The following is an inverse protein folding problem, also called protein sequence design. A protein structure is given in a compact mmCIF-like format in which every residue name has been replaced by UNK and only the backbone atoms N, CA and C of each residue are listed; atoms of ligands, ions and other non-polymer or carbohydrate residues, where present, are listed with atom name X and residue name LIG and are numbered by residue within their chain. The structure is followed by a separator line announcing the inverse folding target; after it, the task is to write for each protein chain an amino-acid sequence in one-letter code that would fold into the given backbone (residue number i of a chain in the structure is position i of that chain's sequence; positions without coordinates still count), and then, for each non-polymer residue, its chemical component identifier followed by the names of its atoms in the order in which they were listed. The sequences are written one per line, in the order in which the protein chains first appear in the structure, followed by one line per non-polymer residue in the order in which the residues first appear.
data_IF_161884269598
#
_entry.id   IF_161884269598
#
_cell.length_a   1.000
_cell.length_b   1.000
_cell.length_c   1.000
_cell.angle_alpha   90.00
_cell.angle_beta   90.00
_cell.angle_gamma   90.00
#
_symmetry.space_group_name_H-M   'P 1'
#
loop_
_entity.id
_entity.type
_entity.pdbx_description
1 polymer ?
#
# COMPACT_ATOMS: atom_id res chain seq x y z
N UNK A 1 -15.67 0.14 -11.56
CA UNK A 1 -14.20 0.58 -12.35
C UNK A 1 -13.91 -0.63 -13.21
N UNK A 2 -13.51 -0.33 -14.35
CA UNK A 2 -13.14 -1.88 -15.81
C UNK A 2 -11.81 -2.07 -15.12
N UNK A 3 -12.06 -3.47 -15.89
CA UNK A 3 -11.16 -4.15 -15.73
C UNK A 3 -9.52 -3.79 -15.98
N UNK A 4 -9.76 -2.95 -17.00
CA UNK A 4 -8.40 -2.41 -17.95
C UNK A 4 -8.20 -0.90 -16.68
N UNK A 5 -8.98 -0.53 -16.41
CA UNK A 5 -8.30 0.48 -15.69
C UNK A 5 -7.87 -0.20 -14.10
N UNK A 6 -8.46 -0.91 -13.47
CA UNK A 6 -7.65 -1.72 -12.81
C UNK A 6 -6.48 -2.11 -12.90
N UNK A 7 -6.43 -2.69 -13.84
CA UNK A 7 -4.74 -3.43 -14.62
C UNK A 7 -3.90 -1.69 -14.71
N UNK A 8 -4.37 -0.95 -15.29
CA UNK A 8 -2.94 -0.39 -15.55
C UNK A 8 -3.01 0.78 -13.60
N UNK A 9 -4.04 0.73 -12.98
CA UNK A 9 -4.07 0.98 -11.77
C UNK A 9 -2.70 0.20 -10.77
N UNK A 10 -2.52 -1.13 -11.15
CA UNK A 10 -1.98 -2.04 -10.42
C UNK A 10 -0.75 -2.28 -10.79
N UNK A 11 -0.47 -1.72 -12.04
CA UNK A 11 1.00 -1.35 -12.40
C UNK A 11 1.63 -0.23 -11.88
N UNK A 12 0.92 0.92 -11.96
CA UNK A 12 1.13 1.82 -11.41
C UNK A 12 1.73 1.86 -10.17
N UNK A 13 0.76 1.20 -9.15
CA UNK A 13 0.65 0.62 -7.61
C UNK A 13 1.77 0.01 -7.23
N UNK A 14 2.01 -1.37 -8.07
CA UNK A 14 3.64 -2.13 -8.45
C UNK A 14 4.57 -0.97 -8.46
N UNK A 15 4.80 0.02 -8.49
CA UNK A 15 5.96 1.03 -8.91
C UNK A 15 6.01 1.80 -7.65
N UNK A 16 5.24 1.95 -6.59
CA UNK A 16 5.37 2.55 -5.55
C UNK A 16 6.27 1.56 -4.44
N UNK A 17 7.27 2.20 -3.72
CA UNK A 17 8.68 1.54 -2.83
C UNK A 17 7.71 0.84 -1.97
N UNK A 18 6.55 1.31 -1.10
CA UNK A 18 6.50 0.55 -0.26
C UNK A 18 5.50 -1.13 -0.51
N UNK A 19 5.49 -1.45 -2.06
CA UNK A 19 4.22 -2.28 -2.26
C UNK A 19 5.17 -3.38 -2.81
N UNK A 20 5.32 -4.23 -2.14
CA UNK A 20 6.03 -5.67 -3.01
C UNK A 20 4.97 -6.82 -3.68
N UNK A 21 3.63 -6.74 -3.54
CA UNK A 21 2.62 -7.38 -4.57
C UNK A 21 1.21 -6.61 -4.32
N UNK A 22 0.48 -7.18 -5.44
CA UNK A 22 -1.07 -6.84 -5.57
C UNK A 22 -1.77 -8.05 -5.83
N UNK A 23 -2.29 -8.70 -4.94
CA UNK A 23 -3.33 -9.91 -5.03
C UNK A 23 -4.82 -9.24 -5.60
N UNK A 24 -5.01 -9.75 -6.38
CA UNK A 24 -6.61 -10.07 -6.58
C UNK A 24 -7.56 -10.78 -6.82
N UNK A 25 -8.07 -11.36 -5.40
CA UNK A 25 -8.64 -12.73 -4.93
C UNK A 25 -10.52 -12.53 -5.76
N UNK A 26 -10.86 -13.91 -6.59
CA UNK A 26 -12.21 -13.50 -7.32
C UNK A 26 -13.09 -13.46 -6.14
N UNK A 27 -13.34 -14.18 -5.12
CA UNK A 27 -14.05 -14.35 -4.37
C UNK A 27 -14.45 -13.44 -3.39
N UNK A 28 -13.30 -12.32 -3.09
CA UNK A 28 -13.59 -11.10 -2.36
C UNK A 28 -13.77 -9.78 -3.28
N UNK A 29 -14.32 -9.06 -2.85
CA UNK A 29 -14.57 -7.44 -3.44
C UNK A 29 -12.83 -6.50 -3.05
N UNK A 30 -12.16 -7.50 -2.05
CA UNK A 30 -11.50 -6.53 -1.62
C UNK A 30 -9.68 -7.04 -2.65
N UNK A 31 -8.61 -5.75 -2.62
CA UNK A 31 -7.94 -6.31 -3.55
C UNK A 31 -6.39 -5.81 -1.99
N UNK A 32 -5.46 -6.56 -2.16
CA UNK A 32 -4.74 -6.99 -1.23
C UNK A 32 -3.05 -6.17 -1.59
N UNK A 33 -2.75 -5.26 -0.69
CA UNK A 33 -1.48 -4.60 -1.72
C UNK A 33 -0.61 -4.63 -0.53
N UNK A 34 0.32 -5.84 -0.75
CA UNK A 34 1.41 -6.73 0.02
C UNK A 34 2.59 -5.51 0.01
N UNK A 35 2.76 -5.42 1.98
CA UNK A 35 3.89 -4.53 1.81
C UNK A 35 5.21 -4.97 1.54
N UNK A 36 6.47 -3.88 1.30
CA UNK A 36 7.97 -4.12 1.34
C UNK A 36 8.19 -5.03 2.19
N UNK A 37 9.03 -6.08 1.77
CA UNK A 37 9.99 -6.90 2.68
C UNK A 37 10.61 -6.18 3.49
N UNK A 38 11.34 -4.71 3.90
CA UNK A 38 11.72 -4.16 4.35
C UNK A 38 11.22 -4.18 5.52
N UNK A 39 9.64 -3.67 5.37
CA UNK A 39 8.97 -3.08 6.47
C UNK A 39 7.91 -4.27 6.87
N UNK A 40 7.79 -5.32 6.02
CA UNK A 40 7.31 -6.44 6.87
C UNK A 40 8.11 -7.29 7.83
N UNK A 41 9.47 -7.24 7.54
CA UNK A 41 10.30 -7.77 8.71
C UNK A 41 10.40 -7.55 9.79
N UNK A 42 10.25 -6.29 10.03
CA UNK A 42 9.68 -5.15 11.22
C UNK A 42 8.39 -5.14 11.83
N UNK A 43 7.83 -6.02 11.24
CA UNK A 43 6.31 -5.56 11.76
C UNK A 43 5.23 -6.93 12.07
N UNK A 44 4.55 -6.89 13.11
CA UNK A 44 3.79 -8.01 13.07
C UNK A 44 2.54 -8.70 11.60
N UNK A 45 2.60 -9.64 11.58
CA UNK A 45 1.87 -10.36 10.31
C UNK A 45 0.75 -9.52 9.73
N UNK A 46 -0.33 -8.90 10.78
CA UNK A 46 -1.72 -8.27 10.82
C UNK A 46 -1.45 -7.44 10.46
N UNK A 47 -0.06 -6.56 9.89
CA UNK A 47 0.42 -5.25 8.98
C UNK A 47 0.83 -5.49 7.79
N UNK A 48 1.20 -7.02 7.20
CA UNK A 48 1.82 -6.96 6.22
C UNK A 48 1.39 -6.79 4.80
N UNK A 49 -0.27 -6.57 4.42
CA UNK A 49 -1.08 -6.14 3.95
C UNK A 49 -2.04 -4.70 4.21
N UNK A 50 -2.06 -4.17 2.80
CA UNK A 50 -3.28 -3.35 3.36
C UNK A 50 -4.16 -3.58 2.24
N UNK A 51 -5.43 -3.38 2.42
CA UNK A 51 -6.82 -3.83 2.26
C UNK A 51 -7.80 -2.70 1.51
N UNK A 52 -8.10 -2.40 0.17
CA UNK A 52 -8.68 -1.78 -0.53
C UNK A 52 -10.20 -2.81 -1.28
N UNK A 53 -11.38 -1.78 -1.36
CA UNK A 53 -12.08 -2.46 -2.27
C UNK A 53 -11.92 -1.76 -3.85
N UNK A 54 -11.87 -2.94 -4.60
CA UNK A 54 -12.11 -3.23 -5.94
C UNK A 54 -12.41 -2.07 -6.74
N UNK A 55 -13.10 -1.47 -6.44
CA UNK A 55 -14.00 -0.29 -7.05
C UNK A 55 -13.54 1.24 -6.75
N UNK A 56 -12.28 1.22 -5.79
CA UNK A 56 -11.64 2.37 -5.39
C UNK A 56 -10.49 2.20 -5.57
N UNK A 57 -10.26 1.11 -5.83
CA UNK A 57 -8.61 0.92 -6.76
C UNK A 57 -7.90 2.07 -7.27
N UNK A 58 -7.28 2.88 -6.84
CA UNK A 58 -6.54 3.88 -7.85
C UNK A 58 -5.20 4.03 -6.90
N UNK A 59 -4.32 4.73 -7.58
CA UNK A 59 -2.56 5.00 -6.29
C UNK A 59 -3.08 6.12 -5.58
N UNK A 60 -3.86 7.27 -5.71
CA UNK A 60 -4.33 7.93 -4.82
C UNK A 60 -4.76 7.45 -3.78
N UNK A 61 -6.11 6.17 -3.95
CA UNK A 61 -6.43 5.74 -2.40
C UNK A 61 -5.79 4.22 -1.71
N UNK A 62 -4.55 3.67 -2.79
CA UNK A 62 -3.22 3.52 -2.41
C UNK A 62 -2.98 4.20 -1.23
N UNK A 63 -2.13 5.34 -1.81
CA UNK A 63 -1.55 6.39 -0.99
C UNK A 63 -2.40 6.60 0.35
N UNK A 64 -3.15 7.11 0.33
CA UNK A 64 -4.12 7.31 1.19
C UNK A 64 -4.59 6.43 2.58
N UNK A 65 -4.65 5.24 1.44
CA UNK A 65 -4.82 4.00 2.82
C UNK A 65 -3.63 4.14 3.61
N UNK A 66 -2.37 4.17 2.63
CA UNK A 66 -0.74 3.75 3.40
C UNK A 66 -0.27 5.15 4.55
N UNK A 67 -0.77 6.34 4.23
CA UNK A 67 -1.14 7.40 4.85
C UNK A 67 -1.08 6.69 6.77
N UNK A 68 -3.23 6.33 6.03
CA UNK A 68 -3.72 5.79 7.44
C UNK A 68 -2.85 4.61 8.62
N UNK A 69 -2.48 3.96 7.15
CA UNK A 69 -1.44 3.24 8.07
C UNK A 69 -0.36 3.58 8.81
N UNK A 70 0.66 4.56 8.36
CA UNK A 70 1.69 5.13 9.12
C UNK A 70 0.98 5.87 10.27
N UNK A 71 -0.85 6.37 10.40
CA UNK A 71 -0.99 6.80 11.86
C UNK A 71 -1.31 5.88 12.60
N UNK A 72 -1.58 4.61 11.57
CA UNK A 72 -2.11 3.69 12.94
C UNK A 72 -0.64 3.10 13.82
N UNK A 73 0.26 3.38 12.87
CA UNK A 73 1.57 2.98 13.24
C UNK A 73 2.34 3.60 14.81
N UNK A 74 1.99 5.01 14.36
CA UNK A 74 2.02 5.73 15.41
C UNK A 74 1.65 5.53 16.74
N UNK A 75 0.31 5.26 16.21
CA UNK A 75 -0.50 5.18 17.85
C UNK A 75 -0.53 3.57 18.36
N UNK A 76 0.20 3.07 17.56
CA UNK A 76 0.68 1.58 18.16
C UNK A 76 2.17 1.52 18.57
N UNK A 77 2.70 2.55 18.39
CA UNK A 77 3.85 2.77 19.32
C UNK A 77 5.35 1.66 18.73
N UNK A 78 5.17 1.64 17.32
CA UNK A 78 5.81 0.91 16.32
C UNK A 78 6.55 1.65 15.91
N UNK A 79 8.04 2.38 16.71
CA UNK A 79 8.88 2.74 16.19
C UNK A 79 9.74 2.71 15.51
N UNK A 80 10.72 1.36 15.18
CA UNK A 80 11.40 1.48 13.82
C UNK A 80 10.75 1.29 12.73
N UNK A 81 9.36 0.49 12.76
CA UNK A 81 8.24 0.32 11.48
C UNK A 81 8.06 2.08 11.15
N UNK A 82 7.70 2.74 12.14
CA UNK A 82 7.35 4.63 11.65
C UNK A 82 8.29 5.17 10.93
N UNK A 83 9.72 5.40 11.32
CA UNK A 83 10.69 5.69 10.58
C UNK A 83 10.87 4.94 9.08
N UNK A 84 10.82 3.78 8.52
CA UNK A 84 11.13 3.16 7.34
C UNK A 84 9.68 3.51 6.83
N UNK A 85 8.17 3.68 7.59
CA UNK A 85 6.87 3.80 6.60
C UNK A 85 7.03 5.49 6.07
N UNK A 86 7.81 6.27 6.85
CA UNK A 86 7.30 7.80 6.77
C UNK A 86 8.25 7.91 5.03
N UNK A 87 9.48 7.24 5.31
CA UNK A 87 10.89 7.72 4.32
C UNK A 87 9.54 6.88 3.43
N UNK A 88 9.26 6.36 3.23
CA UNK A 88 8.73 5.41 2.08
C UNK A 88 7.22 5.87 1.70
N UNK A 89 6.57 6.45 2.41
CA UNK A 89 5.79 7.51 1.67
C UNK A 89 5.70 8.42 1.54
N UNK A 90 7.00 9.65 1.95
CA UNK A 90 7.66 10.30 1.27
C UNK A 90 8.16 10.16 -0.32
N UNK A 91 8.37 9.09 -0.41
CA UNK A 91 9.21 8.73 -1.74
C UNK A 91 7.73 7.76 -2.64
N UNK A 92 7.25 7.57 -2.09
CA UNK A 92 5.76 7.15 -2.76
C UNK A 92 4.76 7.96 -3.18
N UNK A 93 4.59 8.95 -2.29
CA UNK A 93 4.10 10.67 -3.14
C UNK A 93 4.88 11.37 -4.22
N UNK A 94 6.04 11.22 -3.99
CA UNK A 94 7.31 11.74 -5.17
C UNK A 94 6.65 10.80 -6.66
N UNK A 95 7.18 9.17 -6.48
CA UNK A 95 6.69 8.43 -7.51
C UNK A 95 5.30 8.80 -8.10
N UNK A 96 4.27 9.18 -7.33
CA UNK A 96 3.28 9.29 -7.84
C UNK A 96 2.52 10.41 -8.57
N UNK A 97 3.40 11.85 -8.44
CA UNK A 97 3.47 12.91 -9.58
C UNK A 97 4.21 12.15 -10.86
N UNK A 98 4.87 11.13 -11.07
CA UNK A 98 5.40 10.92 -12.16
C UNK A 98 5.05 9.50 -12.97
N UNK A 99 3.55 8.87 -12.52
CA UNK A 99 2.41 7.92 -12.73
C UNK A 99 1.49 8.57 -13.53
#
# INVERSE_FOLDING_TARGET
MSDEAIALNALAVRRLVFVDDVTFPTNVPLIFVELSPRLVSILPVEYHALQLLRESFTVTNVLARYERYVEKLKRHGQEDAIEVAEEMLRIATIQATRL
#
